data_IF_974211415777
#
_entry.id   IF_974211415777
#
_cell.length_a   1.000
_cell.length_b   1.000
_cell.length_c   1.000
_cell.angle_alpha   90.00
_cell.angle_beta   90.00
_cell.angle_gamma   90.00
#
_symmetry.space_group_name_H-M   'P 1'
#
loop_
_entity.id
_entity.type
_entity.pdbx_description
1 polymer ?
#
# COMPACT_ATOMS: atom_id res chain seq x y z
N UNK A 1 -5.99 -60.65 6.12
CA UNK A 1 -5.12 -59.82 6.65
C UNK A 1 -4.63 -59.43 7.66
N UNK A 2 -3.15 -59.19 7.60
CA UNK A 2 -2.99 -59.11 9.29
C UNK A 2 -3.55 -57.75 9.92
N UNK A 3 -4.52 -57.72 11.19
CA UNK A 3 -5.13 -56.47 11.98
C UNK A 3 -3.84 -56.41 12.64
N UNK A 4 -3.31 -54.85 12.30
CA UNK A 4 -2.35 -54.21 12.72
C UNK A 4 -2.90 -53.60 14.45
N UNK A 5 -2.05 -53.56 15.54
CA UNK A 5 -2.09 -53.58 16.72
C UNK A 5 -3.01 -51.47 16.10
N UNK A 6 -4.09 -51.24 16.71
CA UNK A 6 -4.74 -49.78 17.18
C UNK A 6 -3.49 -49.24 17.48
N UNK A 7 -2.49 -47.85 16.93
CA UNK A 7 -2.10 -46.76 17.63
C UNK A 7 -2.68 -45.69 17.50
N UNK A 8 -2.70 -44.55 18.60
CA UNK A 8 -3.41 -43.47 19.07
C UNK A 8 -2.20 -42.78 18.68
N UNK A 9 -2.59 -41.39 17.99
CA UNK A 9 -1.99 -40.19 18.08
C UNK A 9 -2.34 -39.23 18.97
N UNK A 10 -1.32 -39.16 19.97
CA UNK A 10 -1.53 -37.92 20.76
C UNK A 10 -1.24 -36.69 19.75
N UNK A 11 -1.79 -35.21 20.41
CA UNK A 11 -1.83 -33.87 20.05
C UNK A 11 -2.56 -33.40 18.72
N UNK A 12 -2.94 -33.94 17.97
CA UNK A 12 -4.07 -33.70 17.04
C UNK A 12 -5.33 -32.40 17.58
N UNK A 13 -5.06 -31.52 17.13
CA UNK A 13 -5.69 -30.58 17.48
C UNK A 13 -7.21 -30.61 17.33
N UNK A 14 -8.14 -30.15 18.10
CA UNK A 14 -9.78 -30.83 18.39
C UNK A 14 -10.57 -30.23 16.54
N UNK A 15 -10.04 -29.69 16.26
CA UNK A 15 -10.54 -28.89 15.12
C UNK A 15 -10.31 -29.48 13.71
N UNK A 16 -9.04 -30.07 13.38
CA UNK A 16 -8.46 -31.02 12.83
C UNK A 16 -8.66 -32.62 12.92
N UNK A 17 -9.81 -32.80 14.28
CA UNK A 17 -10.17 -33.97 13.65
C UNK A 17 -11.23 -33.90 13.80
N UNK A 18 -12.50 -32.75 13.85
CA UNK A 18 -13.85 -32.77 12.92
C UNK A 18 -13.19 -32.60 11.85
N UNK A 19 -12.27 -31.54 11.25
CA UNK A 19 -12.29 -31.85 9.78
C UNK A 19 -12.06 -33.25 8.90
N UNK A 20 -11.37 -34.07 9.60
CA UNK A 20 -11.35 -35.37 9.14
C UNK A 20 -12.50 -36.04 9.22
N UNK A 21 -13.25 -36.01 10.32
CA UNK A 21 -14.34 -36.34 10.64
C UNK A 21 -15.49 -36.07 9.32
N UNK A 22 -15.91 -35.07 9.20
CA UNK A 22 -16.46 -34.19 8.05
C UNK A 22 -15.77 -34.81 7.02
N UNK A 23 -14.53 -34.90 6.49
CA UNK A 23 -14.06 -34.83 4.92
C UNK A 23 -14.49 -36.59 5.08
N UNK A 24 -14.46 -37.42 6.18
CA UNK A 24 -14.36 -38.89 5.68
C UNK A 24 -15.94 -39.32 5.30
N UNK A 25 -16.77 -38.41 5.93
CA UNK A 25 -18.39 -38.59 6.45
C UNK A 25 -18.69 -38.05 4.64
N UNK A 26 -18.60 -36.56 4.04
CA UNK A 26 -18.35 -36.54 2.93
C UNK A 26 -17.98 -37.47 1.85
N UNK A 27 -16.82 -38.19 2.19
CA UNK A 27 -16.40 -39.58 0.98
C UNK A 27 -16.95 -40.76 1.15
N UNK A 28 -18.21 -41.26 2.26
CA UNK A 28 -19.06 -42.29 2.67
C UNK A 28 -18.13 -43.08 3.30
N UNK A 29 -17.15 -42.69 3.96
CA UNK A 29 -15.84 -44.01 4.49
C UNK A 29 -16.28 -43.65 6.08
N UNK A 30 -15.33 -44.35 6.45
CA UNK A 30 -15.01 -44.68 7.73
C UNK A 30 -13.25 -43.37 7.86
N UNK A 31 -13.37 -42.82 9.15
CA UNK A 31 -12.21 -42.15 9.28
C UNK A 31 -10.95 -42.69 9.12
N UNK A 32 -11.26 -43.78 9.72
CA UNK A 32 -9.60 -44.81 9.53
C UNK A 32 -9.20 -45.06 8.13
N UNK A 33 -10.55 -45.37 7.02
CA UNK A 33 -10.11 -45.54 5.66
C UNK A 33 -10.13 -44.28 5.37
N UNK A 34 -10.53 -43.27 5.22
CA UNK A 34 -10.18 -41.68 4.53
C UNK A 34 -9.07 -41.55 5.02
N UNK A 35 -8.46 -41.40 6.07
CA UNK A 35 -6.91 -41.33 6.90
C UNK A 35 -5.84 -41.87 5.75
N UNK A 36 -6.35 -43.05 6.37
CA UNK A 36 -4.95 -44.17 5.07
C UNK A 36 -5.35 -43.99 3.42
N UNK A 37 -6.00 -43.45 3.14
CA UNK A 37 -6.05 -43.07 2.00
C UNK A 37 -5.13 -41.69 1.37
N UNK A 38 -5.50 -40.63 2.58
CA UNK A 38 -5.16 -39.35 2.26
C UNK A 38 -3.36 -39.94 2.53
N UNK A 39 -3.16 -40.58 3.48
CA UNK A 39 -1.49 -40.66 3.92
C UNK A 39 -1.51 -41.61 2.61
N UNK A 40 -1.96 -42.69 2.19
CA UNK A 40 -1.22 -42.88 0.93
C UNK A 40 -1.46 -42.26 -0.63
N UNK A 41 -1.85 -41.51 -0.61
CA UNK A 41 -1.95 -40.28 -1.36
C UNK A 41 -1.02 -39.16 -1.49
N UNK A 42 -0.41 -38.92 -0.03
CA UNK A 42 0.55 -37.67 0.31
C UNK A 42 1.50 -38.50 0.72
N UNK A 43 1.70 -39.79 1.13
CA UNK A 43 2.87 -39.64 1.78
C UNK A 43 3.88 -40.89 1.07
N UNK A 44 4.02 -40.38 -0.03
CA UNK A 44 4.93 -41.63 -1.22
C UNK A 44 6.03 -41.16 -1.07
N UNK A 45 6.69 -39.97 -0.44
CA UNK A 45 7.93 -39.11 -0.58
C UNK A 45 9.18 -40.20 0.63
N UNK A 46 8.85 -40.24 1.91
CA UNK A 46 9.94 -40.39 2.59
C UNK A 46 9.70 -41.78 3.62
N UNK A 47 10.31 -42.76 3.08
CA UNK A 47 10.09 -43.88 4.47
C UNK A 47 11.44 -44.82 3.94
N UNK A 48 12.49 -44.34 4.33
CA UNK A 48 13.76 -45.70 4.64
C UNK A 48 14.18 -46.81 4.03
N UNK A 49 15.43 -46.75 3.56
CA UNK A 49 16.46 -47.27 3.06
C UNK A 49 17.85 -46.62 3.59
N UNK A 50 18.16 -46.80 4.64
CA UNK A 50 19.83 -47.31 5.27
C UNK A 50 20.02 -48.70 5.49
N UNK A 51 20.45 -48.90 4.13
CA UNK A 51 21.51 -50.38 4.46
C UNK A 51 23.62 -49.95 4.05
N UNK A 52 24.47 -51.12 4.75
CA UNK A 52 25.52 -50.93 4.18
C UNK A 52 26.20 -51.42 3.00
N UNK A 53 27.98 -50.84 2.92
CA UNK A 53 28.39 -51.76 1.31
C UNK A 53 28.66 -52.94 1.63
N UNK A 54 28.40 -53.34 0.24
CA UNK A 54 28.82 -54.91 0.03
C UNK A 54 29.69 -55.03 -1.46
N UNK A 55 30.87 -55.15 -1.37
CA UNK A 55 31.72 -55.22 -2.44
C UNK A 55 31.60 -56.11 -3.85
N UNK A 56 32.29 -55.52 -4.65
CA UNK A 56 32.68 -55.74 -5.54
C UNK A 56 33.25 -58.01 -5.58
N UNK A 57 32.87 -58.70 -6.54
CA UNK A 57 32.92 -59.44 -7.18
C UNK A 57 31.82 -60.54 -8.04
N UNK A 58 32.11 -60.54 -9.55
CA UNK A 58 32.84 -60.73 -10.84
C UNK A 58 33.30 -62.17 -10.61
N UNK A 59 33.02 -62.69 -12.09
CA UNK A 59 33.01 -64.08 -12.30
C UNK A 59 31.98 -65.08 -12.36
N UNK A 60 31.58 -65.80 -13.61
CA UNK A 60 31.36 -65.83 -14.46
C UNK A 60 29.86 -66.96 -15.49
N UNK A 61 30.06 -66.49 -16.73
CA UNK A 61 29.52 -67.26 -17.72
C UNK A 61 28.46 -68.34 -17.53
N UNK A 62 27.47 -69.30 -18.48
CA UNK A 62 27.68 -69.23 -20.27
C UNK A 62 26.42 -68.36 -20.82
N UNK A 63 26.82 -68.09 -22.05
CA UNK A 63 25.69 -68.03 -23.26
C UNK A 63 24.59 -69.44 -23.28
N UNK A 64 23.53 -68.89 -23.67
CA UNK A 64 22.59 -69.22 -24.97
C UNK A 64 21.70 -68.11 -25.16
N UNK A 65 21.35 -67.82 -26.25
CA UNK A 65 19.63 -68.15 -27.23
C UNK A 65 19.49 -66.66 -28.29
N UNK A 66 19.03 -67.67 -29.65
CA UNK A 66 18.73 -67.07 -30.70
C UNK A 66 18.94 -65.60 -31.14
N UNK A 67 18.62 -65.56 -32.21
CA UNK A 67 19.06 -64.10 -33.33
C UNK A 67 17.34 -63.28 -32.71
N UNK A 68 18.01 -61.91 -32.11
CA UNK A 68 17.01 -61.29 -31.32
C UNK A 68 16.31 -60.33 -32.85
N UNK A 69 15.29 -60.22 -33.41
CA UNK A 69 15.15 -59.49 -34.41
C UNK A 69 14.52 -58.13 -33.71
N UNK A 70 15.77 -56.87 -33.98
CA UNK A 70 15.48 -55.12 -33.34
C UNK A 70 13.95 -54.88 -33.57
N UNK A 71 13.13 -55.33 -32.60
CA UNK A 71 12.41 -54.41 -32.66
C UNK A 71 12.35 -53.11 -31.73
N UNK A 72 12.10 -51.69 -32.46
CA UNK A 72 12.58 -50.44 -32.18
C UNK A 72 11.44 -50.19 -31.14
N UNK A 73 12.96 -49.91 -29.43
CA UNK A 73 12.18 -49.28 -28.89
C UNK A 73 11.09 -47.96 -28.74
N UNK A 74 9.88 -47.95 -27.65
CA UNK A 74 9.02 -47.36 -27.40
C UNK A 74 9.70 -46.51 -26.78
N UNK A 75 10.49 -45.14 -26.76
CA UNK A 75 10.78 -44.18 -26.48
C UNK A 75 9.86 -43.52 -25.85
N UNK A 76 9.21 -43.62 -24.31
CA UNK A 76 8.10 -42.62 -24.00
C UNK A 76 9.04 -41.23 -23.82
N UNK A 77 8.10 -39.89 -24.35
CA UNK A 77 9.03 -39.15 -24.83
C UNK A 77 8.74 -37.92 -23.38
N UNK A 78 9.50 -37.70 -23.11
CA UNK A 78 9.22 -36.64 -21.41
C UNK A 78 9.04 -34.90 -21.98
N UNK A 79 9.34 -35.01 -23.16
CA UNK A 79 9.52 -33.87 -23.73
C UNK A 79 8.32 -33.17 -23.27
N UNK A 80 6.96 -33.32 -23.13
CA UNK A 80 5.26 -32.40 -22.64
C UNK A 80 6.18 -32.31 -21.14
N UNK A 81 6.58 -32.70 -20.19
CA UNK A 81 6.69 -32.22 -18.90
C UNK A 81 7.66 -31.38 -19.07
N UNK A 82 8.97 -31.46 -19.61
CA UNK A 82 10.16 -30.49 -19.97
C UNK A 82 10.00 -29.67 -20.40
N UNK A 83 8.79 -29.21 -21.26
CA UNK A 83 8.01 -28.17 -21.81
C UNK A 83 7.08 -27.44 -21.06
N UNK A 84 6.49 -28.31 -20.10
CA UNK A 84 5.36 -27.88 -19.38
C UNK A 84 6.56 -26.98 -17.92
N UNK A 85 7.74 -27.78 -17.55
CA UNK A 85 8.61 -26.62 -16.74
C UNK A 85 9.47 -25.92 -17.51
N UNK A 86 9.72 -26.01 -19.10
CA UNK A 86 10.32 -24.63 -19.22
C UNK A 86 8.97 -23.30 -19.23
N UNK A 87 7.72 -24.10 -19.90
CA UNK A 87 7.14 -22.43 -19.90
C UNK A 87 6.18 -22.00 -18.57
N UNK A 88 6.29 -23.00 -17.08
CA UNK A 88 6.81 -22.65 -15.92
C UNK A 88 7.78 -21.26 -15.75
N UNK A 89 9.09 -22.30 -16.10
CA UNK A 89 10.34 -20.82 -16.30
C UNK A 89 10.05 -19.54 -16.91
N UNK A 90 9.54 -19.34 -18.00
CA UNK A 90 9.10 -18.32 -19.38
C UNK A 90 8.43 -17.32 -18.25
N UNK A 91 7.03 -17.99 -17.79
CA UNK A 91 6.08 -17.68 -16.74
C UNK A 91 6.31 -16.93 -15.56
N UNK A 92 7.38 -17.24 -14.81
CA UNK A 92 8.10 -16.62 -14.31
C UNK A 92 8.79 -15.62 -14.09
N UNK A 93 9.83 -15.60 -15.29
CA UNK A 93 10.51 -14.66 -15.62
C UNK A 93 9.56 -13.93 -16.41
N UNK A 94 8.57 -13.74 -17.19
CA UNK A 94 7.87 -12.80 -17.37
C UNK A 94 7.06 -12.17 -15.86
N UNK A 95 6.87 -12.81 -14.98
CA UNK A 95 6.45 -12.22 -14.21
C UNK A 95 7.21 -11.48 -13.05
N UNK A 96 8.50 -11.97 -13.13
CA UNK A 96 9.70 -10.99 -12.66
C UNK A 96 9.49 -9.63 -13.24
N UNK A 97 10.23 -9.33 -14.79
CA UNK A 97 10.00 -8.03 -15.31
C UNK A 97 9.15 -7.31 -15.04
N UNK A 98 7.52 -7.73 -15.39
CA UNK A 98 6.74 -7.18 -14.79
C UNK A 98 6.50 -6.41 -13.31
N UNK A 99 6.71 -7.38 -12.71
CA UNK A 99 7.14 -6.67 -11.16
C UNK A 99 8.49 -5.53 -10.98
N UNK A 100 9.37 -5.72 -11.76
CA UNK A 100 10.57 -5.15 -11.89
C UNK A 100 10.09 -3.54 -12.48
N UNK A 101 9.43 -3.72 -13.60
CA UNK A 101 8.68 -2.68 -14.45
C UNK A 101 7.91 -2.07 -13.58
N UNK A 102 6.90 -2.39 -12.79
CA UNK A 102 5.74 -1.64 -11.82
C UNK A 102 6.82 -1.53 -10.64
N UNK A 103 7.71 -1.98 -10.10
CA UNK A 103 8.75 -1.21 -9.02
C UNK A 103 9.45 -0.10 -10.01
N UNK A 104 10.12 -0.22 -10.00
CA UNK A 104 10.49 1.44 -11.54
C UNK A 104 9.32 2.09 -11.21
N UNK A 105 8.19 1.89 -11.71
CA UNK A 105 6.83 2.70 -12.46
C UNK A 105 6.79 3.70 -10.38
N UNK A 106 6.30 2.94 -9.80
CA UNK A 106 6.25 3.24 -8.51
C UNK A 106 7.36 4.00 -8.27
N UNK A 107 8.84 3.62 -8.02
CA UNK A 107 9.91 4.65 -7.81
C UNK A 107 9.83 5.96 -8.66
N UNK A 108 9.44 5.72 -9.88
CA UNK A 108 9.16 7.26 -10.51
C UNK A 108 8.06 8.01 -10.37
N UNK A 109 6.46 7.76 -10.14
CA UNK A 109 5.78 7.90 -9.10
C UNK A 109 6.09 8.49 -7.78
N UNK A 110 6.84 8.03 -7.09
CA UNK A 110 7.16 8.57 -5.59
C UNK A 110 8.15 9.31 -6.27
N UNK A 111 8.94 9.45 -6.92
CA UNK A 111 10.02 10.69 -7.47
C UNK A 111 8.74 11.87 -7.89
N UNK A 112 8.22 11.43 -8.59
CA UNK A 112 7.64 12.63 -9.15
C UNK A 112 6.62 13.54 -7.98
N UNK A 113 6.12 12.34 -7.03
CA UNK A 113 5.45 12.84 -5.93
C UNK A 113 6.41 13.69 -5.00
N UNK A 114 7.07 13.53 -5.08
CA UNK A 114 8.58 14.21 -4.02
C UNK A 114 8.90 15.67 -4.86
N UNK A 115 9.17 15.43 -6.01
CA UNK A 115 9.34 16.79 -6.71
C UNK A 115 8.36 17.79 -6.56
N UNK A 116 7.26 17.28 -7.18
CA UNK A 116 5.54 18.19 -6.65
C UNK A 116 5.58 18.43 -5.29
N UNK A 117 5.84 17.69 -4.24
CA UNK A 117 5.91 18.37 -2.88
C UNK A 117 6.99 19.39 -2.75
N UNK A 118 7.92 19.47 -3.07
CA UNK A 118 9.18 20.10 -3.40
C UNK A 118 8.88 21.75 -3.90
N UNK A 119 8.09 21.32 -5.23
CA UNK A 119 7.89 22.48 -5.68
C UNK A 119 7.13 23.49 -5.75
N UNK A 120 5.91 23.23 -4.73
CA UNK A 120 5.35 24.03 -4.15
C UNK A 120 6.24 25.20 -2.90
N UNK A 121 7.31 24.27 -2.21
CA UNK A 121 7.92 25.04 -1.31
C UNK A 121 9.20 26.40 -1.81
N UNK A 122 9.60 25.61 -3.03
CA UNK A 122 10.26 26.60 -3.97
C UNK A 122 9.38 27.85 -4.13
N UNK A 123 8.57 27.74 -5.05
CA UNK A 123 7.31 29.06 -5.15
C UNK A 123 6.92 29.45 -3.86
N UNK A 124 6.88 28.97 -2.79
CA UNK A 124 6.51 29.78 -1.55
C UNK A 124 7.82 30.49 -1.30
N UNK A 125 8.85 29.88 -1.20
CA UNK A 125 10.04 30.41 -0.78
C UNK A 125 10.56 31.28 -1.51
N UNK A 126 10.83 31.59 -2.83
CA UNK A 126 10.39 32.94 -3.31
C UNK A 126 9.34 34.15 -3.25
N UNK A 127 8.39 33.52 -2.68
CA UNK A 127 7.31 34.44 -2.07
C UNK A 127 7.23 34.63 -0.65
N UNK A 128 8.34 33.91 0.33
CA UNK A 128 8.30 34.57 1.28
C UNK A 128 9.14 35.97 1.72
N UNK A 129 9.86 36.22 0.43
CA UNK A 129 10.54 37.52 0.15
C UNK A 129 9.21 38.52 0.81
N UNK A 130 8.46 38.62 -0.03
CA UNK A 130 6.64 39.21 -0.27
C UNK A 130 5.90 39.24 1.11
N UNK A 131 6.58 38.28 2.11
CA UNK A 131 5.90 38.33 3.62
C UNK A 131 6.66 39.77 4.42
N UNK A 132 7.43 40.68 3.62
CA UNK A 132 7.45 42.17 3.79
C UNK A 132 6.16 43.06 3.18
N UNK A 133 5.12 42.02 3.26
CA UNK A 133 3.62 42.53 3.17
C UNK A 133 3.48 42.89 4.47
N UNK A 134 3.11 41.50 5.17
CA UNK A 134 3.04 41.72 7.01
C UNK A 134 3.98 42.55 7.48
N UNK A 135 5.07 42.57 7.70
CA UNK A 135 6.17 43.46 7.78
C UNK A 135 5.78 44.95 8.35
N UNK A 136 5.23 45.81 7.01
CA UNK A 136 4.86 46.96 7.00
C UNK A 136 3.31 47.24 7.77
N UNK A 137 2.22 46.28 7.81
CA UNK A 137 1.39 46.55 8.85
C UNK A 137 1.64 46.27 10.05
N UNK A 138 2.42 44.80 10.55
CA UNK A 138 2.87 44.90 12.17
C UNK A 138 3.80 46.12 12.50
N UNK A 139 4.13 46.99 11.54
CA UNK A 139 4.97 48.26 12.03
C UNK A 139 3.94 49.36 12.15
N UNK A 140 3.27 48.97 11.20
CA UNK A 140 1.93 50.22 11.39
C UNK A 140 0.79 49.81 12.61
N UNK A 141 1.04 49.11 12.89
CA UNK A 141 0.00 48.24 13.97
C UNK A 141 0.73 49.06 15.33
N UNK A 142 2.29 48.50 15.17
CA UNK A 142 2.80 48.52 16.58
C UNK A 142 3.05 50.11 16.98
N UNK A 143 2.99 51.30 16.01
CA UNK A 143 3.12 52.62 15.83
C UNK A 143 2.02 53.47 15.61
N UNK A 144 0.77 52.51 15.72
CA UNK A 144 -0.51 53.31 16.33
C UNK A 144 -0.90 52.58 17.31
N UNK A 145 -0.62 51.32 18.30
CA UNK A 145 -0.08 51.05 19.45
C UNK A 145 0.20 51.64 20.52
N UNK A 146 1.65 52.31 19.94
CA UNK A 146 2.13 53.40 20.99
C UNK A 146 1.81 54.75 20.66
N UNK A 147 0.84 55.46 20.04
CA UNK A 147 0.73 56.27 19.69
C UNK A 147 -0.98 56.59 19.80
N UNK A 148 -1.57 55.40 20.59
CA UNK A 148 -3.11 55.26 21.32
C UNK A 148 -2.91 55.08 22.34
N UNK A 149 -2.01 54.46 22.77
CA UNK A 149 -1.09 54.44 24.33
C UNK A 149 -0.37 56.39 24.81
N UNK A 150 0.17 56.92 23.90
CA UNK A 150 -0.17 58.29 24.27
C UNK A 150 -1.18 58.94 24.48
N UNK A 151 -2.12 58.57 23.49
CA UNK A 151 -3.49 59.27 22.94
C UNK A 151 -4.08 59.30 24.95
N UNK A 152 -3.98 57.97 25.18
CA UNK A 152 -4.60 57.72 26.27
C UNK A 152 -3.67 58.27 27.52
N UNK A 153 -2.68 58.38 27.55
CA UNK A 153 -1.85 58.98 28.91
C UNK A 153 -2.26 60.23 29.10
N UNK A 154 -2.66 61.29 27.82
CA UNK A 154 -2.63 62.59 27.63
C UNK A 154 -4.20 63.18 27.08
N UNK A 155 -4.75 63.63 28.24
CA UNK A 155 -6.13 63.87 28.20
C UNK A 155 -6.07 64.88 27.02
N UNK A 156 -6.77 64.15 25.97
CA UNK A 156 -6.94 65.08 24.83
C UNK A 156 -7.68 64.10 23.73
N UNK A 157 -8.53 64.46 23.49
CA UNK A 157 -9.32 63.43 22.43
C UNK A 157 -8.60 63.40 21.09
N UNK A 158 -9.62 62.15 20.16
CA UNK A 158 -8.59 62.06 18.94
C UNK A 158 -8.28 63.08 18.31
N UNK A 159 -7.33 62.82 17.69
CA UNK A 159 -6.23 63.83 16.73
C UNK A 159 -6.54 63.61 15.38
N UNK A 160 -6.66 64.85 14.13
CA UNK A 160 -6.93 64.61 13.09
C UNK A 160 -6.02 63.45 12.42
N UNK A 161 -4.50 63.52 12.41
CA UNK A 161 -3.47 62.05 12.46
C UNK A 161 -3.92 60.83 12.70
N UNK A 162 -4.48 61.03 13.98
CA UNK A 162 -4.87 59.46 14.09
C UNK A 162 -5.86 58.79 13.43
N UNK A 163 -6.75 59.84 13.02
CA UNK A 163 -8.13 59.63 12.34
C UNK A 163 -7.32 58.86 10.79
N UNK A 164 -6.26 59.28 10.61
CA UNK A 164 -5.68 59.34 9.23
C UNK A 164 -4.92 58.18 9.22
N UNK A 165 -4.11 57.58 10.25
CA UNK A 165 -3.65 56.65 10.45
C UNK A 165 -4.89 55.02 10.31
N UNK A 166 -5.77 55.59 10.77
CA UNK A 166 -6.88 54.40 11.03
C UNK A 166 -7.59 54.36 9.80
N UNK A 167 -7.70 54.87 8.84
CA UNK A 167 -7.42 55.13 7.78
C UNK A 167 -6.95 54.03 7.18
N UNK A 168 -6.02 54.72 7.04
CA UNK A 168 -4.63 53.69 6.19
C UNK A 168 -4.46 52.27 6.60
N UNK A 169 -4.85 51.89 8.08
CA UNK A 169 -4.44 50.89 8.75
C UNK A 169 -6.05 49.99 7.96
N UNK A 170 -6.81 50.12 7.92
CA UNK A 170 -8.36 50.04 7.16
C UNK A 170 -7.84 49.54 5.76
N UNK A 171 -7.61 50.11 4.90
CA UNK A 171 -7.44 50.16 3.66
C UNK A 171 -5.86 49.16 3.83
N UNK A 172 -5.04 49.25 4.28
CA UNK A 172 -4.22 48.31 4.68
C UNK A 172 -4.93 46.21 4.90
N UNK A 173 -5.73 46.40 5.75
CA UNK A 173 -6.64 45.15 6.56
C UNK A 173 -7.53 45.06 4.75
N UNK A 174 -7.61 45.62 4.17
CA UNK A 174 -8.84 45.14 3.05
C UNK A 174 -8.07 44.64 1.97
N UNK A 175 -6.93 45.73 2.10
CA UNK A 175 -5.65 44.52 0.87
C UNK A 175 -5.64 43.37 1.28
N UNK A 176 -5.30 43.58 2.80
CA UNK A 176 -5.00 41.72 2.84
C UNK A 176 -6.00 40.89 2.91
N UNK A 177 -7.30 41.30 3.44
CA UNK A 177 -8.16 40.38 2.47
C UNK A 177 -8.07 40.37 1.42
N UNK A 178 -8.57 41.52 0.21
CA UNK A 178 -8.77 40.66 -0.83
C UNK A 178 -7.63 40.16 -1.52
N UNK A 179 -6.03 40.11 -0.66
CA UNK A 179 -5.49 39.67 -1.41
C UNK A 179 -5.46 37.80 -0.50
N UNK A 180 -6.17 38.06 0.53
CA UNK A 180 -6.49 36.59 0.87
C UNK A 180 -7.52 35.51 0.44
N UNK A 181 -8.64 36.51 0.16
CA UNK A 181 -9.83 35.76 -0.51
C UNK A 181 -9.04 35.37 -1.71
N UNK A 182 -8.51 36.24 -2.37
CA UNK A 182 -7.65 36.04 -4.19
C UNK A 182 -7.07 34.99 -4.12
N UNK A 183 -5.86 34.54 -2.83
CA UNK A 183 -5.09 33.43 -2.46
C UNK A 183 -6.10 32.28 -2.15
N UNK A 184 -6.75 32.28 -1.63
CA UNK A 184 -7.54 31.41 -1.17
C UNK A 184 -8.61 30.31 -2.68
N UNK A 185 -8.98 31.56 -3.52
CA UNK A 185 -9.90 31.01 -4.70
C UNK A 185 -8.62 30.66 -5.52
N UNK A 186 -7.54 30.37 -5.79
CA UNK A 186 -6.43 30.14 -6.58
C UNK A 186 -6.13 28.86 -5.97
N UNK A 187 -5.94 28.68 -4.79
CA UNK A 187 -5.69 27.44 -3.87
C UNK A 187 -6.82 26.37 -4.06
N UNK A 188 -8.17 26.96 -4.15
CA UNK A 188 -9.33 26.47 -5.00
C UNK A 188 -9.41 25.40 -5.58
N UNK A 189 -9.06 26.21 -7.15
CA UNK A 189 -8.89 26.16 -8.65
C UNK A 189 -7.54 25.21 -8.53
N UNK A 190 -6.36 25.12 -7.83
CA UNK A 190 -5.57 24.45 -7.95
C UNK A 190 -5.58 23.45 -7.61
N UNK A 191 -6.78 23.15 -6.03
CA UNK A 191 -6.91 22.02 -5.87
C UNK A 191 -8.06 21.54 -6.81
N UNK A 192 -9.01 21.72 -7.76
CA UNK A 192 -10.21 21.70 -8.57
C UNK A 192 -9.18 20.63 -9.88
N UNK A 193 -8.41 21.49 -10.10
CA UNK A 193 -7.27 20.78 -11.14
C UNK A 193 -6.57 19.60 -10.95
N UNK A 194 -5.69 19.55 -9.60
CA UNK A 194 -5.37 18.28 -9.02
C UNK A 194 -6.10 17.19 -8.78
N UNK A 195 -7.61 17.37 -8.65
CA UNK A 195 -8.73 16.46 -8.32
C UNK A 195 -9.05 16.18 -9.81
N UNK A 196 -9.05 16.45 -10.55
CA UNK A 196 -8.85 16.18 -12.17
C UNK A 196 -7.86 15.86 -12.46
N UNK A 197 -7.06 15.88 -12.59
CA UNK A 197 -5.81 15.09 -12.75
C UNK A 197 -5.74 13.91 -12.19
N UNK A 198 -6.17 13.42 -10.76
CA UNK A 198 -6.41 12.73 -9.95
C UNK A 198 -7.30 11.58 -11.09
N UNK A 199 -8.68 12.44 -11.10
CA UNK A 199 -9.80 11.05 -11.74
C UNK A 199 -9.46 10.93 -13.10
N UNK A 200 -8.46 11.56 -13.91
CA UNK A 200 -8.20 11.47 -15.04
C UNK A 200 -6.70 10.16 -15.06
N UNK A 201 -5.97 10.16 -14.03
CA UNK A 201 -4.98 9.68 -13.82
C UNK A 201 -6.29 7.99 -13.17
N UNK A 202 -6.91 7.88 -12.66
CA UNK A 202 -7.57 7.24 -11.69
C UNK A 202 -8.24 6.25 -12.82
N UNK A 203 -9.19 6.55 -14.04
CA UNK A 203 -9.84 6.32 -15.08
C UNK A 203 -8.72 5.78 -15.90
N UNK A 204 -7.16 6.06 -16.20
CA UNK A 204 -6.15 6.01 -17.16
C UNK A 204 -5.90 4.26 -16.44
N UNK A 205 -5.60 4.00 -15.31
CA UNK A 205 -5.07 2.99 -14.60
C UNK A 205 -6.28 2.03 -14.94
N UNK A 206 -7.62 2.07 -14.40
CA UNK A 206 -8.59 1.08 -14.63
C UNK A 206 -8.85 0.64 -15.89
N UNK A 207 -8.64 1.42 -16.89
CA UNK A 207 -8.46 1.25 -18.25
C UNK A 207 -7.37 0.08 -18.89
N UNK A 208 -5.96 0.54 -18.30
CA UNK A 208 -4.89 -0.15 -18.14
C UNK A 208 -5.12 -1.51 -17.70
N UNK A 209 -5.38 -1.62 -16.64
CA UNK A 209 -5.77 -2.70 -15.66
C UNK A 209 -7.04 -3.70 -16.57
N UNK A 210 -8.08 -3.02 -16.99
CA UNK A 210 -8.84 -3.91 -17.24
C UNK A 210 -8.12 -4.44 -19.15
N UNK A 211 -7.30 -3.40 -19.72
CA UNK A 211 -6.88 -3.91 -21.04
C UNK A 211 -5.97 -5.40 -20.56
N UNK A 212 -4.99 -5.14 -18.99
CA UNK A 212 -4.02 -5.92 -18.94
C UNK A 212 -4.68 -7.60 -18.64
N UNK A 213 -5.72 -6.73 -18.40
CA UNK A 213 -6.57 -8.45 -18.11
C UNK A 213 -7.21 -9.17 -19.12
N UNK A 214 -7.75 -8.49 -20.33
CA UNK A 214 -8.39 -8.79 -20.98
C UNK A 214 -7.34 -9.22 -22.09
N UNK A 215 -5.98 -8.86 -22.02
CA UNK A 215 -4.62 -9.56 -22.65
C UNK A 215 -4.66 -10.85 -22.12
N UNK A 216 -4.31 -11.10 -20.46
CA UNK A 216 -4.13 -12.20 -19.90
C UNK A 216 -4.93 -13.18 -20.29
N UNK A 217 -6.45 -12.84 -20.11
CA UNK A 217 -7.40 -13.65 -20.49
C UNK A 217 -7.21 -14.88 -21.81
N UNK A 218 -6.93 -13.42 -22.54
CA UNK A 218 -7.22 -14.33 -24.56
C UNK A 218 -5.90 -14.89 -24.38
N UNK A 219 -4.50 -14.79 -24.09
CA UNK A 219 -3.54 -15.35 -23.35
C UNK A 219 -4.04 -16.74 -23.09
N UNK A 220 -4.39 -17.11 -21.56
CA UNK A 220 -5.00 -18.13 -21.42
C UNK A 220 -5.69 -18.68 -21.97
N UNK A 221 -6.83 -18.35 -22.86
CA UNK A 221 -7.78 -18.90 -24.02
C UNK A 221 -6.53 -19.76 -25.21
N UNK A 222 -5.38 -18.85 -26.04
CA UNK A 222 -4.89 -19.57 -26.57
C UNK A 222 -4.31 -20.59 -26.19
N UNK A 223 -3.84 -20.59 -24.77
CA UNK A 223 -2.61 -21.96 -24.05
C UNK A 223 -3.95 -22.83 -24.03
N UNK A 224 -5.23 -22.20 -23.66
CA UNK A 224 -5.91 -23.69 -23.50
C UNK A 224 -6.35 -24.22 -25.31
N UNK A 225 -6.83 -23.43 -26.37
CA UNK A 225 -6.82 -24.12 -27.57
C UNK A 225 -5.51 -24.94 -27.83
N UNK A 226 -4.65 -24.18 -27.64
CA UNK A 226 -3.40 -25.10 -28.66
C UNK A 226 -2.87 -26.59 -27.55
N UNK A 227 -3.64 -26.49 -26.41
CA UNK A 227 -3.59 -27.45 -25.96
C UNK A 227 -4.49 -28.89 -25.66
N UNK A 228 -5.66 -28.35 -26.49
CA UNK A 228 -6.67 -28.64 -26.92
C UNK A 228 -6.25 -29.24 -28.14
N UNK A 229 -6.01 -28.85 -29.20
CA UNK A 229 -5.33 -29.32 -30.50
C UNK A 229 -4.34 -30.35 -30.37
N UNK A 230 -3.88 -29.81 -29.16
CA UNK A 230 -2.28 -31.22 -28.69
C UNK A 230 -3.11 -32.55 -28.55
N UNK A 231 -4.27 -32.39 -27.62
CA UNK A 231 -4.76 -33.47 -27.14
C UNK A 231 -5.74 -33.82 -28.09
N UNK A 232 -5.70 -33.43 -29.27
CA UNK A 232 -6.66 -34.07 -30.45
C UNK A 232 -5.91 -34.51 -31.28
N UNK A 233 -4.88 -34.07 -31.59
CA UNK A 233 -3.82 -34.96 -32.31
C UNK A 233 -3.09 -35.97 -31.64
N UNK A 234 -2.89 -36.17 -30.73
CA UNK A 234 -2.50 -37.29 -29.52
C UNK A 234 -3.79 -38.14 -29.75
N UNK A 235 -4.73 -37.95 -29.19
CA UNK A 235 -6.19 -38.96 -29.73
C UNK A 235 -6.06 -39.41 -30.95
N UNK A 236 -6.06 -39.08 -32.12
CA UNK A 236 -5.82 -39.06 -33.46
C UNK A 236 -4.85 -40.03 -33.70
N UNK A 237 -3.51 -39.87 -33.34
CA UNK A 237 -2.43 -40.81 -33.35
C UNK A 237 -2.22 -42.04 -32.33
N UNK A 238 -3.64 -41.95 -31.11
CA UNK A 238 -3.21 -43.26 -30.37
C UNK A 238 -4.59 -44.11 -31.32
N UNK A 239 -5.50 -43.43 -31.76
CA UNK A 239 -6.61 -44.46 -32.63
C UNK A 239 -6.01 -44.99 -33.85
N UNK A 240 -5.49 -44.27 -34.58
CA UNK A 240 -4.39 -44.93 -35.56
C UNK A 240 -3.92 -45.92 -34.79
N UNK A 241 -2.64 -45.79 -33.82
CA UNK A 241 -2.30 -46.95 -33.14
C UNK A 241 -2.88 -48.18 -32.52
N UNK A 242 -3.69 -47.88 -31.87
CA UNK A 242 -5.14 -48.95 -31.50
C UNK A 242 -5.50 -49.84 -32.44
N UNK A 243 -5.76 -49.28 -33.31
CA UNK A 243 -6.38 -50.05 -34.96
C UNK A 243 -5.20 -51.02 -35.37
N UNK A 244 -4.09 -50.83 -35.04
CA UNK A 244 -3.05 -51.80 -35.63
C UNK A 244 -2.67 -52.99 -34.78
N UNK A 245 -3.03 -52.67 -33.85
CA UNK A 245 -2.11 -54.07 -32.29
C UNK A 245 -3.24 -54.79 -31.61
N UNK A 246 -3.22 -56.31 -31.97
CA UNK A 246 -4.17 -57.73 -31.50
C UNK A 246 -4.01 -57.56 -30.11
N UNK A 247 -4.99 -57.87 -29.40
CA UNK A 247 -4.75 -57.77 -27.71
C UNK A 247 -3.75 -58.72 -27.40
N UNK A 248 -2.63 -59.75 -28.02
CA UNK A 248 -1.80 -60.42 -27.11
C UNK A 248 -0.85 -59.39 -27.17
N UNK A 249 -0.44 -58.89 -28.24
CA UNK A 249 1.13 -57.73 -27.99
C UNK A 249 1.01 -56.66 -27.22
N UNK A 250 -0.58 -56.38 -26.67
CA UNK A 250 -1.10 -55.04 -25.79
C UNK A 250 -0.28 -55.81 -24.12
N UNK A 251 -0.68 -56.75 -24.23
CA UNK A 251 -0.50 -57.50 -22.80
C UNK A 251 1.38 -58.04 -22.71
N UNK A 252 1.61 -58.27 -23.49
CA UNK A 252 3.28 -58.31 -23.70
C UNK A 252 4.11 -57.74 -23.69
N UNK A 253 3.74 -56.25 -24.41
CA UNK A 253 4.52 -55.15 -23.98
C UNK A 253 4.05 -54.02 -23.03
N UNK A 254 2.58 -54.29 -21.96
CA UNK A 254 2.52 -53.67 -20.75
C UNK A 254 3.58 -54.09 -19.90
N UNK A 255 3.40 -55.77 -19.78
CA UNK A 255 4.25 -56.17 -18.64
C UNK A 255 5.93 -55.73 -18.78
N UNK A 256 6.17 -55.93 -20.16
CA UNK A 256 7.74 -55.24 -20.62
C UNK A 256 8.00 -53.88 -19.96
N UNK A 257 7.29 -53.02 -20.62
CA UNK A 257 7.06 -51.81 -20.51
C UNK A 257 7.15 -51.08 -18.42
N UNK A 258 6.22 -52.52 -17.98
CA UNK A 258 6.51 -52.32 -16.16
C UNK A 258 7.16 -52.32 -15.79
N UNK A 259 8.65 -53.52 -16.08
CA UNK A 259 9.57 -54.15 -15.33
C UNK A 259 10.91 -53.28 -15.70
N UNK A 260 11.36 -52.39 -17.00
CA UNK A 260 11.90 -51.88 -17.11
C UNK A 260 12.02 -50.18 -17.63
N UNK A 261 10.96 -49.78 -17.42
CA UNK A 261 10.81 -48.11 -17.84
C UNK A 261 10.41 -47.45 -16.02
N UNK A 262 10.08 -48.28 -15.50
CA UNK A 262 10.10 -47.49 -13.84
C UNK A 262 11.06 -47.06 -13.20
N UNK A 263 12.37 -48.13 -12.98
CA UNK A 263 13.05 -47.52 -12.33
C UNK A 263 14.35 -46.73 -12.86
N UNK A 264 14.47 -46.84 -14.23
CA UNK A 264 15.45 -45.90 -14.85
C UNK A 264 15.46 -44.66 -15.09
N UNK A 265 14.31 -44.49 -15.59
CA UNK A 265 13.43 -43.24 -16.38
C UNK A 265 13.06 -42.50 -14.78
N UNK A 266 12.83 -43.37 -13.67
CA UNK A 266 12.47 -42.32 -12.94
C UNK A 266 13.33 -41.73 -12.20
N UNK A 267 14.36 -42.35 -11.89
CA UNK A 267 15.77 -41.99 -11.11
C UNK A 267 16.52 -41.07 -12.36
N UNK A 268 16.20 -40.79 -13.68
CA UNK A 268 16.93 -39.85 -13.92
C UNK A 268 16.18 -38.99 -14.23
N UNK A 269 14.88 -38.60 -14.09
CA UNK A 269 13.55 -37.62 -13.94
C UNK A 269 14.33 -36.66 -12.28
N UNK A 270 14.43 -37.58 -11.55
CA UNK A 270 14.42 -37.52 -9.95
C UNK A 270 15.59 -36.33 -9.81
N UNK A 271 17.03 -36.81 -10.54
CA UNK A 271 18.44 -35.82 -10.63
C UNK A 271 18.09 -34.91 -11.20
N UNK A 272 16.76 -34.26 -12.27
CA UNK A 272 16.58 -33.63 -12.89
C UNK A 272 15.51 -32.78 -12.09
N UNK A 273 14.90 -33.22 -11.32
CA UNK A 273 13.76 -32.38 -10.78
C UNK A 273 14.52 -32.08 -9.29
N UNK A 274 15.53 -32.49 -9.35
CA UNK A 274 16.34 -32.17 -7.61
C UNK A 274 17.23 -31.08 -8.31
N UNK A 275 17.94 -31.03 -9.36
CA UNK A 275 18.72 -30.14 -9.90
C UNK A 275 18.53 -29.17 -10.10
N UNK A 276 16.89 -28.88 -10.59
CA UNK A 276 15.57 -27.98 -10.58
C UNK A 276 15.51 -26.96 -9.39
N UNK A 277 15.25 -27.85 -8.19
CA UNK A 277 14.64 -27.57 -6.91
C UNK A 277 15.84 -26.90 -6.09
N UNK A 278 16.84 -27.55 -6.32
CA UNK A 278 17.90 -26.65 -5.78
C UNK A 278 18.16 -25.12 -7.06
N UNK A 279 18.20 -25.07 -7.76
CA UNK A 279 18.24 -23.54 -8.51
C UNK A 279 16.88 -22.97 -8.38
N UNK A 280 15.71 -23.57 -8.02
CA UNK A 280 14.88 -22.77 -7.51
C UNK A 280 14.85 -22.02 -6.16
N UNK A 281 15.26 -22.99 -5.06
CA UNK A 281 15.76 -22.64 -3.99
C UNK A 281 16.64 -21.41 -3.74
N UNK A 282 17.95 -21.35 -4.38
CA UNK A 282 19.36 -20.32 -5.13
C UNK A 282 18.69 -19.38 -5.54
N UNK A 283 17.32 -19.14 -6.29
CA UNK A 283 16.73 -18.11 -6.83
C UNK A 283 15.54 -17.78 -5.61
N UNK A 284 15.25 -18.42 -4.95
CA UNK A 284 14.48 -17.55 -4.33
C UNK A 284 15.22 -17.02 -2.88
N UNK A 285 16.24 -17.74 -2.51
CA UNK A 285 16.71 -17.09 -1.69
C UNK A 285 17.46 -15.64 -1.91
N UNK A 286 17.59 -15.58 -3.48
CA UNK A 286 18.28 -14.53 -3.92
C UNK A 286 17.14 -13.22 -3.97
N UNK A 287 15.99 -13.78 -4.30
CA UNK A 287 15.08 -13.22 -4.32
C UNK A 287 14.35 -12.75 -2.79
N UNK A 288 15.05 -12.95 -1.65
CA UNK A 288 14.09 -12.69 -0.73
C UNK A 288 15.24 -11.86 -0.16
N UNK A 289 16.39 -11.96 -0.39
CA UNK A 289 17.35 -11.19 0.01
C UNK A 289 17.39 -9.75 -1.06
N UNK A 290 16.92 -9.95 -2.33
CA UNK A 290 16.01 -8.42 -2.86
C UNK A 290 15.16 -7.72 -2.09
N UNK A 291 14.04 -8.74 -1.89
CA UNK A 291 12.64 -7.80 -1.47
C UNK A 291 12.95 -7.51 0.25
N UNK A 292 13.88 -8.07 0.90
CA UNK A 292 14.20 -7.40 2.01
C UNK A 292 15.42 -6.30 1.86
N UNK A 293 16.36 -5.74 0.64
CA UNK A 293 16.56 -4.87 0.17
C UNK A 293 15.52 -3.82 0.14
N UNK A 294 14.59 -3.66 -0.80
CA UNK A 294 13.69 -3.20 -1.05
C UNK A 294 12.58 -2.44 -0.42
N UNK A 295 12.69 -3.63 0.65
CA UNK A 295 11.49 -2.91 1.79
C UNK A 295 12.53 -2.01 2.87
N UNK A 296 13.72 -2.40 2.91
CA UNK A 296 14.72 -1.26 3.58
C UNK A 296 14.46 -0.05 3.28
N UNK A 297 14.83 -0.02 1.28
CA UNK A 297 14.35 1.02 0.94
C UNK A 297 13.33 1.65 1.19
N UNK A 298 12.19 1.37 0.95
CA UNK A 298 11.01 1.71 1.15
C UNK A 298 10.84 2.35 2.82
N UNK A 299 11.27 1.45 3.72
CA UNK A 299 10.93 2.28 5.22
C UNK A 299 12.00 3.09 5.11
N UNK A 300 12.87 3.68 4.81
CA UNK A 300 14.08 4.46 4.83
C UNK A 300 13.55 5.67 4.45
N UNK A 301 12.55 5.37 3.27
CA UNK A 301 11.72 6.38 2.38
C UNK A 301 10.64 6.88 3.04
N UNK A 302 9.64 6.02 3.69
CA UNK A 302 8.66 6.58 4.05
C UNK A 302 9.30 7.00 5.54
N UNK A 303 9.98 6.78 6.18
CA UNK A 303 10.25 7.38 7.46
C UNK A 303 10.86 8.70 7.59
N UNK A 304 11.36 9.22 5.94
CA UNK A 304 11.94 10.32 6.22
C UNK A 304 10.87 11.61 4.66
N UNK A 305 9.73 10.43 4.83
CA UNK A 305 8.68 11.35 4.23
C UNK A 305 7.26 11.91 5.74
N UNK A 306 7.69 10.65 6.92
CA UNK A 306 7.18 10.76 7.67
C UNK A 306 7.45 11.59 8.48
N UNK A 307 9.32 11.94 8.54
CA UNK A 307 9.42 12.99 9.34
C UNK A 307 9.38 14.50 8.13
N UNK A 308 9.24 14.52 7.18
CA UNK A 308 9.34 15.79 6.47
C UNK A 308 7.95 16.30 6.88
N UNK A 309 6.48 15.21 6.76
CA UNK A 309 5.29 15.83 6.99
C UNK A 309 5.33 15.79 8.58
N UNK A 310 5.98 15.64 9.84
CA UNK A 310 5.96 16.17 10.73
C UNK A 310 6.72 17.16 11.09
N UNK A 311 7.75 17.93 10.12
CA UNK A 311 8.25 18.70 10.12
C UNK A 311 7.43 19.93 9.78
N UNK A 312 6.60 19.67 8.77
CA UNK A 312 5.65 20.36 7.84
C UNK A 312 4.47 20.74 8.80
N UNK A 313 3.90 19.92 9.38
CA UNK A 313 2.76 20.17 10.60
C UNK A 313 3.28 21.02 11.36
N UNK A 314 4.76 20.93 11.96
CA UNK A 314 5.22 21.48 13.01
C UNK A 314 5.24 23.06 12.50
N UNK A 315 5.55 23.09 11.24
CA UNK A 315 5.60 24.59 10.82
C UNK A 315 4.44 25.22 10.35
N UNK A 316 3.23 24.18 10.19
CA UNK A 316 1.85 24.94 10.46
C UNK A 316 1.47 25.03 11.49
N UNK A 317 1.60 24.28 12.07
CA UNK A 317 0.81 24.70 13.93
C UNK A 317 1.71 25.72 14.82
N UNK A 318 2.65 26.37 14.15
CA UNK A 318 3.69 27.30 15.13
C UNK A 318 3.21 28.66 14.76
N UNK A 319 2.23 29.22 13.33
CA UNK A 319 2.28 29.74 12.87
C UNK A 319 1.09 30.83 13.28
N UNK A 320 0.07 30.61 14.76
CA UNK A 320 0.08 31.70 15.56
C UNK A 320 0.89 32.18 16.44
N UNK A 321 1.80 33.21 16.00
CA UNK A 321 2.73 33.21 16.97
C UNK A 321 2.31 33.58 18.28
N UNK A 322 2.88 33.04 19.28
CA UNK A 322 2.61 33.24 20.84
C UNK A 322 2.27 34.19 21.60
N UNK A 323 2.84 35.36 20.80
CA UNK A 323 2.72 36.95 20.31
C UNK A 323 1.58 37.45 20.06
N UNK A 324 0.81 37.10 18.79
CA UNK A 324 -0.23 37.19 18.43
C UNK A 324 -1.25 37.06 19.43
N UNK A 325 -1.15 35.83 19.80
CA UNK A 325 -2.25 35.10 20.91
C UNK A 325 -2.17 35.83 22.31
N UNK A 326 -1.03 36.25 22.73
CA UNK A 326 -1.16 36.86 24.20
C UNK A 326 -1.60 38.45 23.69
N UNK A 327 -1.07 39.23 22.11
CA UNK A 327 -1.46 40.56 22.66
C UNK A 327 -3.21 40.56 22.07
N UNK A 328 -3.61 39.41 21.45
CA UNK A 328 -5.00 39.27 21.23
C UNK A 328 -5.88 39.44 23.42
N UNK A 329 -5.60 38.53 23.84
CA UNK A 329 -5.89 38.28 25.45
C UNK A 329 -5.39 40.01 25.90
N UNK A 330 -3.71 40.67 25.60
CA UNK A 330 -3.91 41.77 26.30
C UNK A 330 -4.69 42.94 25.47
N UNK A 331 -5.32 42.72 23.83
CA UNK A 331 -5.97 43.51 23.76
C UNK A 331 -7.76 43.35 24.34
N UNK A 332 -8.24 41.93 24.57
CA UNK A 332 -9.22 41.75 25.43
C UNK A 332 -9.31 42.21 26.81
N UNK A 333 -8.59 42.63 27.54
CA UNK A 333 -8.30 43.28 28.76
C UNK A 333 -8.39 44.41 29.18
N UNK A 334 -7.82 44.94 27.49
CA UNK A 334 -8.01 46.36 27.50
C UNK A 334 -9.40 46.51 27.43
N UNK A 335 -9.96 46.23 26.44
CA UNK A 335 -11.30 46.39 26.07
C UNK A 335 -12.03 46.19 27.36
N UNK A 336 -11.99 45.37 27.70
CA UNK A 336 -12.71 45.22 29.30
C UNK A 336 -12.71 46.44 30.43
N UNK A 337 -11.37 47.01 30.45
CA UNK A 337 -10.80 47.64 31.38
C UNK A 337 -11.52 49.10 30.63
N UNK A 338 -11.49 49.30 29.62
CA UNK A 338 -12.32 50.23 28.64
C UNK A 338 -13.89 50.73 28.99
N UNK A 339 -14.23 49.43 29.09
CA UNK A 339 -16.25 49.60 29.16
C UNK A 339 -16.34 49.52 30.63
N UNK A 340 -15.36 49.14 31.82
CA UNK A 340 -15.55 49.26 32.94
C UNK A 340 -15.28 51.06 33.20
N UNK A 341 -14.35 51.48 32.59
CA UNK A 341 -13.95 53.26 32.85
C UNK A 341 -15.08 53.50 32.29
N UNK A 342 -15.78 53.62 30.92
CA UNK A 342 -16.82 54.32 30.35
C UNK A 342 -18.53 53.89 31.08
N UNK A 343 -18.25 52.98 31.71
CA UNK A 343 -19.54 52.42 32.80
C UNK A 343 -19.51 53.35 34.01
N UNK A 344 -18.36 53.66 34.55
CA UNK A 344 -17.90 54.38 35.30
C UNK A 344 -18.02 55.91 35.66
N UNK A 345 -17.68 56.51 34.43
CA UNK A 345 -17.83 57.89 34.00
C UNK A 345 -19.32 57.83 33.37
N UNK A 346 -20.09 56.96 32.88
CA UNK A 346 -21.38 57.36 32.90
C UNK A 346 -22.42 57.02 33.91
N UNK A 347 -21.64 56.42 35.24
CA UNK A 347 -22.45 56.55 36.52
C UNK A 347 -22.42 57.82 37.47
N UNK A 348 -20.52 58.24 36.89
CA UNK A 348 -20.60 59.57 37.61
C UNK A 348 -20.78 60.80 36.67
N UNK A 349 -21.73 60.84 35.52
CA UNK A 349 -22.59 61.95 34.71
C UNK A 349 -23.60 61.68 35.10
N UNK A 350 -24.00 60.48 35.78
CA UNK A 350 -25.54 60.25 35.91
C UNK A 350 -25.83 60.73 37.36
N UNK A 351 -24.45 60.45 38.19
CA UNK A 351 -24.70 61.74 40.03
C UNK A 351 -24.61 62.96 39.45
N UNK A 352 -24.41 63.27 38.94
CA UNK A 352 -23.70 64.93 38.66
C UNK A 352 -25.05 65.18 38.21
N UNK A 353 -25.75 64.84 37.24
CA UNK A 353 -26.78 64.81 36.67
C UNK A 353 -28.15 65.16 38.05
N UNK A 354 -27.85 64.04 38.92
CA UNK A 354 -29.12 63.90 39.97
C UNK A 354 -29.03 65.15 40.78
N UNK A 355 -27.63 65.33 41.10
CA UNK A 355 -27.34 66.29 41.95
C UNK A 355 -27.66 67.20 41.43
N UNK A 356 -27.56 67.96 40.06
CA UNK A 356 -28.01 69.66 39.40
C UNK A 356 -29.90 69.09 39.92
N UNK A 357 -30.60 68.33 39.73
CA UNK A 357 -32.00 68.22 39.17
C UNK A 357 -32.35 68.39 41.00
N UNK A 358 -31.52 67.63 41.98
CA UNK A 358 -31.84 68.05 43.55
C UNK A 358 -31.43 69.49 43.82
N UNK A 359 -30.82 69.89 43.44
CA UNK A 359 -30.08 71.74 43.60
C UNK A 359 -30.95 72.56 43.01
N UNK A 360 -31.96 72.53 41.61
CA UNK A 360 -32.18 73.06 41.04
C UNK A 360 -33.90 72.67 41.98
N UNK A 361 -34.45 71.74 42.12
CA UNK A 361 -35.61 71.52 42.64
C UNK A 361 -35.61 72.24 44.23
N UNK A 362 -34.34 72.19 45.18
CA UNK A 362 -34.34 72.87 46.15
C UNK A 362 -34.32 74.45 45.99
N UNK A 363 -34.00 75.01 44.72
CA UNK A 363 -33.98 76.66 44.53
C UNK A 363 -35.41 76.74 44.44
N UNK A 364 -36.15 76.14 43.35
CA UNK A 364 -37.71 76.23 43.03
C UNK A 364 -38.63 75.82 44.53
N UNK A 365 -38.11 75.34 45.31
CA UNK A 365 -38.75 75.47 46.44
C UNK A 365 -38.71 76.54 47.48
N UNK A 366 -37.50 77.30 47.55
CA UNK A 366 -37.27 78.41 48.02
C UNK A 366 -37.98 79.84 47.48
N UNK A 367 -37.67 79.24 46.33
CA UNK A 367 -38.68 80.86 45.15
C UNK A 367 -40.05 80.64 45.48
N UNK A 368 -40.41 79.12 46.05
CA UNK A 368 -42.39 79.38 46.67
C UNK A 368 -42.11 79.63 48.05
N UNK A 369 -41.38 79.55 48.89
CA UNK A 369 -41.67 79.80 50.27
C UNK A 369 -41.38 81.78 50.61
N UNK A 370 -40.77 82.18 49.49
CA UNK A 370 -40.14 83.59 49.95
C UNK A 370 -41.31 84.42 49.13
#
# INVERSE_FOLDING_TARGET
>A
MRSGVPWSVKGIEPEAREAAKQAARRAGVTLGAWLNQVIMDTGTDEVGQQEPPAMQNRYSEPEHRAPQASVPEPKIDLGPVAEAVRELVQRVDNSERRTAEMTRKLEATVSQLAERIEQPEHDMGERYSESRTIDPLERKLQMLGERMERAERGRGGMRPEDQRTIQTLEKAVNAVVDHLETTERRTDDTLGEIRETLASLSNRVENAEQEAEREEAKKRAQALESTLMQLANRLEKMEHGVSGIGPQAVEAALKAIEEKSSAENQRAAIERLQSNLEKMAERLERTESRTDETVKTFENSVTNIARKLEDLDRSHRTEVPEALAHRFEQMAQRLEHNERLTMEAAQTVEKAIAGIGENLSASEGRDREA
#
